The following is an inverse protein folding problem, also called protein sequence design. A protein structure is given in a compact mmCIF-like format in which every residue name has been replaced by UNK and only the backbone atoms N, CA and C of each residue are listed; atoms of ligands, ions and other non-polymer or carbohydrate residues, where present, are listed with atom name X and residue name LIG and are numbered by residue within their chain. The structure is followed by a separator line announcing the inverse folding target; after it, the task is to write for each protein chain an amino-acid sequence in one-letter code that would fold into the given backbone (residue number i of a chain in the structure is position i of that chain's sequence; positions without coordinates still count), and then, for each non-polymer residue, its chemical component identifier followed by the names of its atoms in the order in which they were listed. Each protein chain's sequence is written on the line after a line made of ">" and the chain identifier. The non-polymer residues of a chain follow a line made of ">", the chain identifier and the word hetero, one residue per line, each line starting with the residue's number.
data_IF_808225460821
#
_entry.id   IF_808225460821
#
_cell.length_a   1.000
_cell.length_b   1.000
_cell.length_c   1.000
_cell.angle_alpha   90.00
_cell.angle_beta   90.00
_cell.angle_gamma   90.00
#
_symmetry.space_group_name_H-M   'P 1'
#
loop_
_entity.id
_entity.type
_entity.pdbx_description
1 polymer ?
#
# COMPACT_ATOMS: atom_id res chain seq x y z
N UNK A 1 -17.14 2.35 -2.35
CA UNK A 1 -15.53 3.03 -1.98
C UNK A 1 -15.15 2.21 -2.11
N UNK A 2 -13.87 2.27 -2.79
CA UNK A 2 -12.57 1.18 -2.90
C UNK A 2 -12.03 0.74 -1.07
N UNK A 3 -11.24 -0.48 -1.20
CA UNK A 3 -10.79 -0.97 0.05
C UNK A 3 -9.13 -0.98 -0.23
N UNK A 4 -8.29 -0.42 0.63
CA UNK A 4 -7.18 -0.95 0.40
C UNK A 4 -6.94 -1.83 1.40
N UNK A 5 -6.03 -2.85 0.37
CA UNK A 5 -4.97 -3.99 1.44
C UNK A 5 -3.47 -3.68 1.04
N UNK A 6 -2.60 -3.36 2.63
CA UNK A 6 -1.12 -3.66 2.19
C UNK A 6 -0.30 -5.15 2.66
N UNK A 7 -0.35 -5.72 1.67
CA UNK A 7 0.80 -7.15 2.42
C UNK A 7 2.09 -6.86 2.68
N UNK A 8 2.52 -7.39 3.68
CA UNK A 8 3.93 -6.90 4.24
C UNK A 8 4.52 -8.14 4.39
N UNK A 9 5.84 -8.50 4.25
CA UNK A 9 6.70 -9.62 5.14
C UNK A 9 7.06 -9.61 6.52
N UNK A 10 6.56 -9.98 7.19
CA UNK A 10 6.32 -10.13 8.64
C UNK A 10 7.92 -10.11 8.89
N UNK A 11 8.47 -11.38 8.79
CA UNK A 11 9.88 -11.79 9.33
C UNK A 11 11.07 -10.70 8.69
N UNK A 12 10.70 -9.92 7.44
CA UNK A 12 11.48 -9.07 6.80
C UNK A 12 11.63 -8.00 7.83
N UNK A 13 11.15 -7.73 8.73
CA UNK A 13 10.91 -5.81 8.85
C UNK A 13 10.03 -5.21 8.29
N UNK A 14 9.04 -4.90 7.65
CA UNK A 14 8.49 -4.46 6.85
C UNK A 14 7.09 -3.34 7.88
N UNK A 15 7.08 -4.31 8.86
CA UNK A 15 5.92 -3.66 9.74
C UNK A 15 6.08 -1.88 9.41
N UNK A 16 6.90 -1.56 10.23
CA UNK A 16 6.86 0.08 10.42
C UNK A 16 6.50 0.62 8.53
N UNK A 17 7.22 0.36 8.23
CA UNK A 17 6.58 1.05 6.49
C UNK A 17 5.05 0.53 6.17
N UNK A 18 4.79 -0.62 6.51
CA UNK A 18 3.27 -1.11 6.23
C UNK A 18 2.41 -0.07 6.52
N UNK A 19 2.64 0.56 8.18
CA UNK A 19 2.66 1.42 8.81
C UNK A 19 2.11 2.14 8.66
N UNK A 20 3.46 3.33 8.23
CA UNK A 20 3.58 3.98 7.50
C UNK A 20 2.69 4.67 6.48
N UNK A 21 2.94 3.30 5.16
CA UNK A 21 1.86 4.02 3.87
C UNK A 21 0.70 3.78 4.34
N UNK A 22 -0.14 2.91 5.26
CA UNK A 22 -1.25 2.80 5.94
C UNK A 22 -1.59 4.14 6.12
N UNK A 23 -0.85 5.02 7.25
CA UNK A 23 -0.91 5.82 7.94
C UNK A 23 -0.93 7.64 6.79
N UNK A 24 -0.21 7.32 5.97
CA UNK A 24 -0.12 8.57 4.46
C UNK A 24 -1.74 7.94 3.49
N UNK A 25 -1.74 6.70 3.44
CA UNK A 25 -3.07 7.15 2.64
C UNK A 25 -4.33 7.54 3.24
N UNK A 26 -4.47 7.38 4.50
CA UNK A 26 -5.70 7.30 5.27
C UNK A 26 -5.60 9.09 5.27
N UNK A 27 -4.12 9.63 5.74
CA UNK A 27 -4.45 10.85 5.82
C UNK A 27 -4.34 11.73 4.44
N UNK A 28 -3.96 10.98 3.43
CA UNK A 28 -4.09 11.81 1.83
C UNK A 28 -5.49 11.27 1.45
N UNK A 29 -6.06 10.35 1.29
CA UNK A 29 -7.33 9.92 0.40
C UNK A 29 -8.74 9.90 1.36
N UNK A 30 -8.27 9.55 2.78
CA UNK A 30 -9.38 9.72 3.76
C UNK A 30 -10.53 9.39 3.81
N UNK A 31 -11.63 9.68 3.46
CA UNK A 31 -13.20 9.57 3.40
C UNK A 31 -13.06 8.96 1.91
N UNK A 32 -12.58 8.77 0.76
CA UNK A 32 -12.43 8.42 -0.05
C UNK A 32 -12.13 6.76 -0.38
N UNK A 33 -11.58 6.45 0.55
CA UNK A 33 -11.55 4.94 1.00
C UNK A 33 -12.20 3.99 2.00
N UNK A 34 -12.49 2.96 1.61
CA UNK A 34 -13.70 2.11 3.03
C UNK A 34 -12.55 1.78 4.38
N UNK A 35 -11.65 1.88 3.99
CA UNK A 35 -10.58 1.40 4.85
C UNK A 35 -8.88 1.22 4.44
N UNK A 36 -7.87 0.69 5.34
CA UNK A 36 -6.50 0.58 5.16
C UNK A 36 -6.06 -0.73 5.70
N UNK A 37 -6.29 -1.80 5.28
CA UNK A 37 -6.08 -3.21 5.67
C UNK A 37 -4.83 -3.75 5.70
N UNK A 38 -3.65 -3.94 6.93
CA UNK A 38 -2.67 -4.59 6.94
C UNK A 38 -2.70 -5.88 7.01
N UNK A 39 -1.86 -6.85 5.85
CA UNK A 39 -1.91 -8.13 5.55
C UNK A 39 -0.79 -8.91 6.21
N UNK A 40 -0.51 -9.74 6.92
CA UNK A 40 0.85 -10.54 7.47
C UNK A 40 0.87 -11.09 5.94
N UNK A 41 2.51 -11.30 5.48
CA UNK A 41 2.82 -12.44 4.84
C UNK A 41 4.34 -12.71 4.73
N UNK A 42 4.68 -13.20 4.05
CA UNK A 42 6.61 -13.48 4.31
C UNK A 42 7.27 -13.97 2.80
N UNK A 43 8.57 -14.10 2.59
CA UNK A 43 9.27 -14.14 1.41
C UNK A 43 9.33 -13.09 0.64
N UNK A 44 9.55 -11.53 1.99
CA UNK A 44 9.99 -10.59 1.46
C UNK A 44 8.37 -9.73 0.63
N UNK A 45 7.78 -9.97 0.52
CA UNK A 45 6.07 -9.30 0.06
C UNK A 45 5.94 -8.26 0.39
N UNK A 46 5.60 -6.94 -0.41
CA UNK A 46 5.55 -5.74 0.35
C UNK A 46 4.33 -5.42 -1.22
N UNK A 47 3.07 -5.38 -1.38
CA UNK A 47 2.35 -4.68 -2.27
C UNK A 47 1.04 -4.27 -1.68
N UNK A 48 0.15 -3.51 -2.74
CA UNK A 48 -0.29 -2.69 -2.16
C UNK A 48 -1.87 -3.07 -3.39
N UNK A 49 -3.00 -3.40 -2.70
CA UNK A 49 -4.05 -3.94 -3.40
C UNK A 49 -5.47 -2.51 -3.31
N UNK A 50 -5.59 -2.34 -4.24
CA UNK A 50 -7.25 -1.65 -4.08
C UNK A 50 -8.16 -2.68 -4.85
N UNK A 51 -9.21 -3.36 -3.91
CA UNK A 51 -10.25 -3.81 -4.31
C UNK A 51 -10.08 -4.85 -4.67
N UNK A 52 -9.08 -5.17 -4.13
CA UNK A 52 -8.38 -6.94 -4.66
C UNK A 52 -6.97 -6.66 -5.88
N UNK A 53 -7.51 -5.70 -6.35
CA UNK A 53 -6.39 -5.39 -7.50
C UNK A 53 -5.05 -5.03 -7.05
N UNK A 54 -4.02 -6.00 -7.55
CA UNK A 54 -2.79 -4.92 -7.12
C UNK A 54 -2.12 -3.51 -8.07
N UNK A 55 -2.10 -3.11 -7.70
CA UNK A 55 -1.71 -1.91 -8.03
C UNK A 55 -0.12 -1.21 -8.29
N UNK A 56 0.50 -2.35 -6.96
CA UNK A 56 2.00 -1.46 -6.93
C UNK A 56 3.04 -2.74 -6.01
N UNK A 57 3.66 -2.89 -6.20
CA UNK A 57 4.49 -3.94 -5.38
C UNK A 57 6.23 -3.23 -5.31
N UNK A 58 7.43 -3.75 -4.25
CA UNK A 58 8.05 -3.74 -4.46
C UNK A 58 9.01 -3.40 -5.43
N UNK A 59 8.99 -4.65 -6.50
CA UNK A 59 10.04 -5.18 -7.22
C UNK A 59 9.56 -4.00 -8.41
N UNK A 60 8.64 -3.28 -8.64
CA UNK A 60 8.58 -1.80 -9.05
C UNK A 60 9.70 -1.13 -9.22
N UNK A 61 10.51 -1.03 -10.27
CA UNK A 61 11.78 -0.02 -9.70
C UNK A 61 10.99 1.54 -10.39
N UNK A 62 11.94 2.16 -9.02
CA UNK A 62 11.80 3.89 -8.58
C UNK A 62 12.36 4.44 -8.25
N UNK A 63 12.79 5.59 -7.80
CA UNK A 63 13.32 6.53 -7.18
C UNK A 63 12.77 6.88 -5.62
N UNK A 64 11.09 6.96 -6.03
CA UNK A 64 10.46 7.26 -4.70
C UNK A 64 10.76 6.15 -3.40
N UNK A 65 10.40 6.32 -2.32
CA UNK A 65 10.48 5.42 -1.50
C UNK A 65 9.23 4.74 -1.34
N UNK A 66 8.99 3.47 -0.89
CA UNK A 66 8.19 2.60 -1.28
C UNK A 66 6.94 3.35 -0.81
N UNK A 67 6.71 4.24 0.01
CA UNK A 67 5.82 4.86 1.14
C UNK A 67 4.97 5.59 -0.28
N UNK A 68 6.07 6.38 -0.62
CA UNK A 68 5.67 7.55 -1.45
C UNK A 68 4.68 7.09 -2.53
N UNK A 69 5.76 5.70 -3.40
CA UNK A 69 5.60 5.22 -4.78
C UNK A 69 4.07 4.56 -4.30
N UNK A 70 3.84 3.64 -3.39
CA UNK A 70 2.39 2.69 -3.16
C UNK A 70 1.53 4.10 -2.95
N UNK A 71 1.72 5.16 -2.37
CA UNK A 71 0.58 6.41 -2.39
C UNK A 71 0.62 6.80 -4.03
N UNK A 72 0.81 7.05 -4.42
CA UNK A 72 0.95 7.56 -6.23
C UNK A 72 0.21 6.55 -6.76
N UNK A 73 0.75 5.00 -6.37
CA UNK A 73 -0.13 4.02 -7.30
C UNK A 73 -1.68 4.29 -6.65
N UNK A 74 -2.13 4.14 -5.60
CA UNK A 74 -3.20 3.79 -5.42
C UNK A 74 -4.07 5.74 -5.71
N UNK A 75 -3.66 6.60 -6.12
CA UNK A 75 -3.85 7.80 -6.40
C UNK A 75 -4.34 7.42 -8.01
N UNK A 76 -3.50 7.56 -8.69
CA UNK A 76 -3.66 6.64 -9.96
C UNK A 76 -4.84 6.28 -9.80
N UNK A 77 -5.22 5.00 -9.49
CA UNK A 77 -5.88 4.09 -9.58
C UNK A 77 -7.27 4.56 -8.85
N UNK A 78 -7.55 5.61 -7.73
CA UNK A 78 -8.58 6.55 -7.70
C UNK A 78 -8.72 7.60 -8.76
N UNK A 79 -8.12 8.17 -9.61
CA UNK A 79 -8.44 8.96 -10.39
C UNK A 79 -8.86 7.83 -12.03
N UNK A 80 -8.81 7.10 -11.94
CA UNK A 80 -9.40 6.22 -13.25
C UNK A 80 -11.04 6.05 -13.16
#
# INVERSE_FOLDING_TARGET
>A
MPDVTIEYCVPCGHLERAIDTQELLLETFGQQLDGVRLQTGDGGVFEVRVDGERVWDKSDPGDETPVEAAADAVRDRLDD
#
